data_IF_200102603174
#
_entry.id   IF_200102603174
#
_cell.length_a   1.000
_cell.length_b   1.000
_cell.length_c   1.000
_cell.angle_alpha   90.00
_cell.angle_beta   90.00
_cell.angle_gamma   90.00
#
_symmetry.space_group_name_H-M   'P 1'
#
loop_
_entity.id
_entity.type
_entity.pdbx_description
1 polymer ?
#
# COMPACT_ATOMS: atom_id res chain seq x y z
N UNK A 1 16.01 -25.89 13.50
CA UNK A 1 15.03 -25.05 13.42
C UNK A 1 14.29 -24.90 12.26
N UNK A 2 12.69 -25.36 12.65
CA UNK A 2 12.13 -25.41 11.49
C UNK A 2 11.44 -23.94 10.56
N UNK A 3 12.38 -23.61 9.18
CA UNK A 3 12.05 -22.63 8.77
C UNK A 3 10.47 -22.11 8.69
N UNK A 4 10.71 -20.87 9.08
CA UNK A 4 9.42 -19.94 8.88
C UNK A 4 9.35 -20.15 7.08
N UNK A 5 7.43 -20.67 7.25
CA UNK A 5 6.58 -20.80 5.84
C UNK A 5 6.88 -19.09 5.43
N UNK A 6 6.97 -18.31 4.10
CA UNK A 6 6.51 -17.45 3.48
C UNK A 6 5.33 -17.43 3.47
N UNK A 7 4.67 -17.77 4.32
CA UNK A 7 2.66 -17.83 4.10
C UNK A 7 2.18 -16.35 4.33
N UNK A 8 1.35 -16.08 3.05
CA UNK A 8 0.79 -14.57 3.88
C UNK A 8 -0.37 -15.05 4.54
N UNK A 9 -0.76 -13.71 4.91
CA UNK A 9 -1.77 -13.51 6.19
C UNK A 9 -2.79 -13.54 5.33
N UNK A 10 -4.47 -14.66 5.82
CA UNK A 10 -5.42 -14.84 5.04
C UNK A 10 -6.48 -13.41 5.53
N UNK A 11 -6.11 -12.50 6.80
CA UNK A 11 -7.05 -12.22 7.13
C UNK A 11 -6.31 -10.44 6.88
N UNK A 12 -7.56 -9.58 6.90
CA UNK A 12 -6.92 -8.39 6.71
C UNK A 12 -6.35 -7.75 8.04
N UNK A 13 -5.17 -6.90 7.39
CA UNK A 13 -4.03 -6.63 8.55
C UNK A 13 -4.61 -5.48 9.64
N UNK A 14 -6.12 -5.00 9.65
CA UNK A 14 -6.56 -4.64 10.91
C UNK A 14 -7.09 -5.69 11.87
N UNK A 15 -8.02 -6.92 10.99
CA UNK A 15 -8.06 -8.24 12.25
C UNK A 15 -6.81 -8.69 12.43
N UNK A 16 -6.05 -9.05 11.63
CA UNK A 16 -4.67 -9.41 11.70
C UNK A 16 -4.28 -8.55 13.20
N UNK A 17 -3.83 -7.63 13.25
CA UNK A 17 -3.19 -7.05 14.40
C UNK A 17 -4.64 -6.83 15.49
N UNK A 18 -5.79 -6.69 15.29
CA UNK A 18 -6.91 -6.64 16.73
C UNK A 18 -7.16 -8.46 16.74
N UNK A 19 -6.07 -9.36 16.05
CA UNK A 19 -6.42 -10.78 16.42
C UNK A 19 -7.93 -11.21 16.55
N UNK A 20 -8.70 -10.48 15.23
CA UNK A 20 -10.21 -10.96 15.69
C UNK A 20 -10.55 -11.60 14.23
N UNK A 21 -11.41 -12.01 14.24
CA UNK A 21 -12.08 -12.99 12.91
C UNK A 21 -12.56 -11.82 11.96
N UNK A 22 -11.62 -12.44 10.74
CA UNK A 22 -12.04 -11.88 9.52
C UNK A 22 -12.45 -12.83 8.84
N UNK A 23 -13.60 -12.20 8.03
CA UNK A 23 -14.63 -12.66 7.04
C UNK A 23 -13.92 -12.73 5.42
N UNK A 24 -12.95 -12.31 5.60
CA UNK A 24 -11.99 -12.25 4.10
C UNK A 24 -12.86 -11.34 2.81
N UNK A 25 -13.94 -10.84 2.97
CA UNK A 25 -14.46 -9.79 2.05
C UNK A 25 -13.81 -8.91 2.23
N UNK A 26 -13.91 -8.29 0.81
CA UNK A 26 -13.56 -6.27 0.48
C UNK A 26 -13.93 -5.87 0.35
N UNK A 27 -14.08 -4.78 1.19
CA UNK A 27 -13.87 -4.62 2.63
C UNK A 27 -14.43 -5.56 3.39
N UNK A 28 -13.37 -6.58 4.77
CA UNK A 28 -14.28 -7.34 5.45
C UNK A 28 -15.79 -6.57 6.34
N UNK A 29 -16.79 -7.74 6.34
CA UNK A 29 -17.66 -6.98 7.17
C UNK A 29 -17.39 -6.39 8.69
N UNK A 30 -16.90 -6.97 9.10
CA UNK A 30 -16.17 -5.83 10.63
C UNK A 30 -15.75 -4.75 10.44
N UNK A 31 -14.70 -4.10 9.36
CA UNK A 31 -14.08 -3.07 8.55
C UNK A 31 -15.48 -2.18 8.56
N UNK A 32 -16.42 -2.61 7.64
CA UNK A 32 -18.21 -2.20 7.06
C UNK A 32 -18.20 -1.39 8.28
N UNK A 33 -18.44 -2.23 9.41
CA UNK A 33 -19.58 -2.48 10.56
C UNK A 33 -18.67 -1.43 11.67
N UNK A 34 -17.82 -1.70 11.62
CA UNK A 34 -16.92 -0.45 12.42
C UNK A 34 -16.43 0.64 11.78
N UNK A 35 -16.94 1.60 10.29
CA UNK A 35 -17.01 2.25 9.66
C UNK A 35 -14.94 2.57 9.24
N UNK A 36 -14.24 1.22 9.28
CA UNK A 36 -13.23 1.18 9.56
C UNK A 36 -12.07 0.78 8.21
N UNK A 37 -13.16 1.03 6.78
CA UNK A 37 -13.21 0.54 5.22
C UNK A 37 -11.88 0.74 4.98
N UNK A 38 -11.61 2.15 5.02
CA UNK A 38 -10.07 2.67 4.59
C UNK A 38 -9.06 1.89 5.65
N UNK A 39 -8.57 1.50 6.17
CA UNK A 39 -7.62 1.08 7.00
C UNK A 39 -8.20 -1.15 6.85
N UNK A 40 -9.03 -1.33 6.10
CA UNK A 40 -9.10 -2.58 5.85
C UNK A 40 -7.97 -3.21 4.75
N UNK A 41 -7.09 -3.32 4.95
CA UNK A 41 -5.93 -3.92 3.85
C UNK A 41 -5.41 -5.02 4.03
N UNK A 42 -4.88 -5.43 3.04
CA UNK A 42 -4.62 -7.51 3.14
C UNK A 42 -3.18 -6.94 3.13
N UNK A 43 -2.65 -8.38 3.36
CA UNK A 43 -1.27 -8.90 2.80
C UNK A 43 -1.05 -9.05 1.50
N UNK A 44 -0.81 -8.73 0.35
CA UNK A 44 -0.92 -8.63 -1.22
C UNK A 44 -2.17 -7.71 -1.38
N UNK A 45 -1.54 -6.47 -1.83
CA UNK A 45 -1.42 -5.55 -3.20
C UNK A 45 -0.32 -6.15 -3.66
N UNK A 46 -0.28 -6.98 -4.84
CA UNK A 46 1.31 -7.71 -6.10
C UNK A 46 1.86 -7.05 -5.90
N UNK A 47 2.59 -8.28 -5.32
CA UNK A 47 4.50 -7.44 -5.47
C UNK A 47 4.74 -7.21 -7.28
N UNK A 48 4.20 -7.68 -7.75
CA UNK A 48 3.85 -7.22 -9.15
C UNK A 48 3.67 -5.55 -9.43
N UNK A 49 2.55 -4.91 -8.31
CA UNK A 49 2.23 -3.73 -8.06
C UNK A 49 3.85 -2.91 -7.57
N UNK A 50 4.40 -3.38 -6.97
CA UNK A 50 5.17 -2.85 -6.27
C UNK A 50 6.77 -2.75 -7.00
N UNK A 51 6.87 -2.66 -8.59
CA UNK A 51 6.82 -2.66 -9.35
C UNK A 51 6.25 -1.99 -10.49
N UNK A 52 5.17 -1.23 -10.22
CA UNK A 52 4.58 -0.45 -11.56
C UNK A 52 5.62 0.79 -11.56
N UNK A 53 5.93 0.54 -13.14
CA UNK A 53 6.88 1.28 -13.72
C UNK A 53 6.35 2.79 -13.43
N UNK A 54 5.02 2.73 -13.75
CA UNK A 54 4.18 4.25 -13.42
C UNK A 54 4.91 4.99 -11.95
N UNK A 55 5.04 4.16 -11.17
CA UNK A 55 5.34 4.93 -9.47
C UNK A 55 6.84 5.49 -9.82
N UNK A 56 7.55 4.52 -10.56
CA UNK A 56 8.48 5.40 -10.41
C UNK A 56 9.22 6.50 -11.34
N UNK A 57 8.38 6.36 -12.64
CA UNK A 57 7.71 7.18 -13.63
C UNK A 57 7.21 8.63 -12.72
N UNK A 58 6.00 8.82 -12.03
CA UNK A 58 6.07 9.78 -11.53
C UNK A 58 7.05 10.53 -10.50
N UNK A 59 7.68 9.71 -9.90
CA UNK A 59 8.76 10.36 -8.73
C UNK A 59 9.80 11.09 -9.73
N UNK A 60 10.42 10.36 -10.98
CA UNK A 60 11.38 10.94 -11.69
C UNK A 60 10.56 12.31 -12.60
N UNK A 61 9.38 11.74 -12.74
CA UNK A 61 8.56 13.38 -12.99
C UNK A 61 8.37 14.67 -12.30
N UNK A 62 8.09 14.20 -10.84
CA UNK A 62 8.51 15.26 -10.14
C UNK A 62 9.89 15.93 -9.44
N UNK A 63 10.90 14.71 -9.48
CA UNK A 63 12.44 15.58 -9.58
C UNK A 63 12.76 16.32 -10.39
N UNK A 64 12.36 15.69 -11.74
CA UNK A 64 12.73 16.97 -13.58
C UNK A 64 11.77 18.04 -12.82
N UNK A 65 10.92 17.96 -12.75
CA UNK A 65 9.86 19.35 -12.88
C UNK A 65 10.67 20.18 -11.25
N UNK A 66 10.96 19.93 -10.11
CA UNK A 66 11.62 20.59 -9.07
C UNK A 66 12.69 21.43 -9.64
N UNK A 67 13.65 20.36 -10.53
CA UNK A 67 15.05 20.49 -10.87
C UNK A 67 14.31 22.37 -12.09
N UNK A 68 14.22 21.90 -12.92
CA UNK A 68 13.26 23.01 -13.91
C UNK A 68 12.72 24.41 -13.29
N UNK A 69 12.41 24.03 -12.35
CA UNK A 69 11.41 24.79 -11.37
C UNK A 69 12.39 26.02 -11.36
N UNK A 70 13.82 25.23 -10.16
CA UNK A 70 14.42 25.59 -9.83
C UNK A 70 15.70 26.78 -10.91
N UNK A 71 15.74 25.92 -11.90
CA UNK A 71 16.33 27.11 -12.92
C UNK A 71 15.81 28.49 -13.42
N UNK A 72 14.22 27.68 -13.44
CA UNK A 72 13.80 29.28 -14.15
C UNK A 72 13.61 30.38 -13.01
N UNK A 73 13.73 30.10 -11.51
CA UNK A 73 13.92 30.83 -10.90
C UNK A 73 15.10 31.46 -10.88
N UNK A 74 16.26 30.75 -11.37
CA UNK A 74 17.09 31.77 -11.25
C UNK A 74 17.61 32.12 -12.70
N UNK A 75 16.97 32.09 -13.84
CA UNK A 75 16.93 32.59 -14.89
C UNK A 75 16.19 33.68 -14.63
N UNK A 76 15.39 34.15 -13.86
CA UNK A 76 14.38 35.63 -13.63
C UNK A 76 14.92 36.29 -12.89
#
# INVERSE_FOLDING_TARGET
RKRRRNRTTQSCLNCHTSKRKCDRKRPCQRCIQLGLTGLCVYEIDDPALRNDPMIDETTRLRNRIAELESLVRELR
#
